data_IF_029876017440
#
_entry.id   IF_029876017440
#
_cell.length_a   1.000
_cell.length_b   1.000
_cell.length_c   1.000
_cell.angle_alpha   90.00
_cell.angle_beta   90.00
_cell.angle_gamma   90.00
#
_symmetry.space_group_name_H-M   'P 1'
#
loop_
_entity.id
_entity.type
_entity.pdbx_description
1 polymer ?
#
# COMPACT_ATOMS: atom_id res chain seq x y z
N UNK A 1 10.40 -9.75 12.33
CA UNK A 1 10.91 -8.40 12.36
C UNK A 1 10.28 -7.49 13.15
N UNK A 2 9.61 -7.58 14.22
CA UNK A 2 9.05 -5.90 14.66
C UNK A 2 9.52 -6.02 15.80
N UNK A 3 10.90 -5.00 16.00
CA UNK A 3 11.42 -4.75 17.34
C UNK A 3 12.18 -3.20 17.08
N UNK A 4 10.91 -2.31 18.44
CA UNK A 4 11.13 -1.43 18.94
C UNK A 4 12.61 -0.60 18.56
N UNK A 5 13.62 -1.34 18.68
CA UNK A 5 14.99 -1.39 19.46
C UNK A 5 15.82 -0.71 18.02
N UNK A 6 15.00 -1.67 16.43
CA UNK A 6 15.91 -1.44 15.66
C UNK A 6 14.54 0.00 14.78
N UNK A 7 13.83 0.00 14.89
CA UNK A 7 13.13 1.34 14.90
C UNK A 7 13.57 2.65 15.64
N UNK A 8 14.51 2.78 17.00
CA UNK A 8 14.73 3.72 17.29
C UNK A 8 16.32 4.07 17.06
N UNK A 9 16.85 3.18 16.47
CA UNK A 9 18.60 2.78 15.93
C UNK A 9 18.56 3.43 14.57
N UNK A 10 17.33 2.93 13.60
CA UNK A 10 17.07 3.62 12.12
C UNK A 10 16.83 5.28 12.55
N UNK A 11 16.29 5.86 13.24
CA UNK A 11 15.97 7.28 13.52
C UNK A 11 17.17 8.18 13.92
N UNK A 12 18.07 7.76 15.11
CA UNK A 12 18.84 7.66 15.63
C UNK A 12 20.35 7.77 14.12
N UNK A 13 20.09 7.55 12.94
CA UNK A 13 20.84 7.49 11.92
C UNK A 13 19.93 8.09 10.80
N UNK A 14 19.39 8.75 11.23
CA UNK A 14 18.65 9.75 10.44
C UNK A 14 17.87 8.91 9.21
N UNK A 15 17.35 8.32 9.21
CA UNK A 15 16.65 7.60 8.31
C UNK A 15 15.29 8.28 7.21
N UNK A 16 14.60 8.91 8.22
CA UNK A 16 13.05 9.62 8.22
C UNK A 16 13.64 10.31 6.79
N UNK A 17 14.63 11.40 6.55
CA UNK A 17 14.26 12.58 5.72
C UNK A 17 15.01 11.89 3.99
N UNK A 18 15.60 10.70 4.19
CA UNK A 18 15.94 9.84 2.86
C UNK A 18 14.80 9.20 2.63
N UNK A 19 13.91 8.75 3.64
CA UNK A 19 12.32 7.74 3.07
C UNK A 19 11.47 9.22 3.02
N UNK A 20 11.50 10.21 3.18
CA UNK A 20 10.67 11.14 2.66
C UNK A 20 10.94 11.42 1.32
N UNK A 21 12.02 11.98 1.04
CA UNK A 21 12.38 12.26 -0.34
C UNK A 21 12.72 11.24 -1.45
N UNK A 22 11.99 10.02 -0.78
CA UNK A 22 12.01 8.73 -1.78
C UNK A 22 10.28 8.95 -1.95
N UNK A 23 9.28 9.01 -1.06
CA UNK A 23 8.01 9.61 -0.89
C UNK A 23 7.54 10.77 -1.77
N UNK A 24 8.51 11.81 -2.19
CA UNK A 24 8.50 13.11 -2.41
C UNK A 24 7.92 12.68 -4.53
N UNK A 25 8.87 11.49 -4.89
CA UNK A 25 9.24 11.23 -6.05
C UNK A 25 10.27 11.22 -6.66
N UNK A 26 11.32 11.45 -5.86
CA UNK A 26 12.93 11.36 -6.55
C UNK A 26 13.40 9.82 -6.87
N UNK A 27 11.95 8.87 -6.31
CA UNK A 27 12.43 7.34 -6.66
C UNK A 27 11.13 6.33 -7.19
N UNK A 28 11.17 5.38 -7.54
CA UNK A 28 9.70 4.98 -8.29
C UNK A 28 8.69 4.55 -7.11
N UNK A 29 7.57 3.68 -7.93
CA UNK A 29 6.43 3.40 -7.48
C UNK A 29 6.69 1.98 -6.18
N UNK A 30 7.98 1.37 -6.99
CA UNK A 30 8.84 0.06 -6.18
C UNK A 30 9.47 0.62 -5.19
N UNK A 31 9.84 1.46 -5.49
CA UNK A 31 10.98 2.43 -3.58
C UNK A 31 10.15 2.77 -2.93
N UNK A 32 9.04 3.71 -3.18
CA UNK A 32 8.14 4.55 -2.66
C UNK A 32 7.11 3.43 -1.58
N UNK A 33 6.87 2.08 -2.19
CA UNK A 33 6.49 1.26 -1.55
C UNK A 33 7.16 0.60 0.07
N UNK A 34 8.44 0.44 -0.47
CA UNK A 34 9.07 0.54 0.89
C UNK A 34 9.68 1.27 2.05
N UNK A 35 9.46 2.73 1.54
CA UNK A 35 9.71 3.95 1.89
C UNK A 35 8.15 3.71 2.67
N UNK A 36 7.09 4.08 2.61
CA UNK A 36 6.08 3.85 3.18
C UNK A 36 5.71 3.03 4.30
N UNK A 37 6.18 1.90 3.94
CA UNK A 37 5.97 0.85 5.12
C UNK A 37 7.05 1.03 6.16
N UNK A 38 8.35 1.39 5.94
CA UNK A 38 9.49 1.70 7.24
C UNK A 38 8.64 3.13 7.85
N UNK A 39 8.56 3.92 6.96
CA UNK A 39 7.75 5.03 7.97
C UNK A 39 6.48 4.13 8.74
N UNK A 40 5.40 3.51 8.14
CA UNK A 40 4.83 3.01 8.75
C UNK A 40 5.19 2.43 10.17
N UNK A 41 5.96 1.49 9.81
CA UNK A 41 6.58 1.16 11.32
C UNK A 41 7.28 1.77 12.39
N UNK A 42 8.20 2.79 11.99
CA UNK A 42 8.35 3.68 12.71
C UNK A 42 7.11 4.41 13.35
N UNK A 43 6.64 4.88 12.79
CA UNK A 43 5.13 6.09 13.30
C UNK A 43 4.04 4.65 13.88
N UNK A 44 4.20 3.40 13.99
CA UNK A 44 3.42 2.20 14.96
C UNK A 44 3.78 2.41 15.93
N UNK A 45 5.19 2.14 16.42
CA UNK A 45 6.04 2.09 17.93
C UNK A 45 5.35 3.36 18.91
N UNK A 46 4.73 3.39 20.41
CA UNK A 46 4.98 4.73 20.70
C UNK A 46 6.18 5.73 21.29
N UNK A 47 7.43 5.29 21.16
CA UNK A 47 8.60 5.17 21.44
C UNK A 47 9.25 6.13 20.15
N UNK A 48 8.74 5.75 19.21
CA UNK A 48 9.48 6.36 18.21
C UNK A 48 8.63 7.47 17.48
N UNK A 49 7.14 7.20 17.37
CA UNK A 49 5.85 8.32 17.30
C UNK A 49 6.21 9.42 17.19
N UNK A 50 6.99 9.73 18.29
CA UNK A 50 6.94 11.46 18.43
C UNK A 50 8.24 12.08 17.52
N UNK A 51 9.38 11.64 17.03
CA UNK A 51 10.31 11.82 16.41
C UNK A 51 9.72 12.00 14.76
N UNK A 52 8.87 11.04 14.68
CA UNK A 52 8.44 10.59 13.12
C UNK A 52 6.76 12.04 13.20
N UNK A 53 6.23 12.04 14.35
CA UNK A 53 5.15 13.41 14.32
C UNK A 53 5.95 14.93 13.80
N UNK A 54 7.04 14.83 13.88
CA UNK A 54 7.91 15.98 13.83
C UNK A 54 7.36 16.37 12.40
N UNK A 55 7.77 15.72 11.33
CA UNK A 55 7.01 15.97 10.01
C UNK A 55 5.90 15.32 9.59
N UNK A 56 4.55 15.33 10.56
CA UNK A 56 3.38 14.85 10.13
C UNK A 56 2.71 15.34 9.32
N UNK A 57 2.99 16.96 8.91
CA UNK A 57 1.81 17.29 7.77
C UNK A 57 2.54 16.95 6.42
N UNK A 58 3.63 16.81 6.35
CA UNK A 58 4.61 16.42 5.21
C UNK A 58 4.16 15.18 4.56
N UNK A 59 4.18 13.99 5.95
CA UNK A 59 4.11 12.52 5.68
C UNK A 59 2.31 12.39 5.19
N UNK A 60 1.43 12.65 6.29
CA UNK A 60 -0.01 13.13 5.55
C UNK A 60 -0.29 13.46 4.29
N UNK A 61 0.10 14.03 3.87
CA UNK A 61 0.23 15.02 2.39
C UNK A 61 0.73 13.78 1.54
N UNK A 62 2.07 13.06 1.58
CA UNK A 62 2.37 12.37 0.49
C UNK A 62 1.76 11.09 0.99
N UNK A 63 1.63 10.55 1.96
CA UNK A 63 0.61 9.21 1.98
C UNK A 63 -0.80 9.53 1.30
N UNK A 64 -1.32 10.56 1.67
CA UNK A 64 -2.92 10.25 1.13
C UNK A 64 -2.81 10.48 -0.48
N UNK A 65 -1.67 11.36 -0.84
CA UNK A 65 -1.23 11.27 -2.39
C UNK A 65 -0.97 9.51 -3.41
N UNK A 66 0.10 9.01 -2.19
CA UNK A 66 0.54 7.89 -2.53
C UNK A 66 -1.12 6.97 -2.74
N UNK A 67 -1.96 6.71 -1.36
CA UNK A 67 -3.28 6.08 -1.29
C UNK A 67 -4.38 6.35 -2.51
N UNK A 68 -3.98 7.80 -2.63
CA UNK A 68 -5.09 7.68 -4.18
C UNK A 68 -4.53 7.84 -5.54
N UNK A 69 -2.89 7.78 -5.68
CA UNK A 69 -2.32 7.77 -7.22
C UNK A 69 -1.84 6.28 -7.76
N UNK A 70 -1.31 5.52 -6.27
CA UNK A 70 -0.39 4.43 -6.79
C UNK A 70 -1.18 3.85 -7.54
N UNK A 71 -2.47 3.28 -7.99
CA UNK A 71 -2.85 2.15 -8.73
C UNK A 71 -2.72 2.43 -10.42
N UNK A 72 -2.90 3.89 -10.28
CA UNK A 72 -2.83 4.63 -11.92
C UNK A 72 -1.46 5.18 -12.20
N UNK A 73 -0.40 5.09 -11.23
CA UNK A 73 0.96 5.40 -11.70
C UNK A 73 1.49 4.04 -11.84
N UNK A 74 1.40 2.45 -11.21
CA UNK A 74 1.57 1.40 -11.63
C UNK A 74 1.29 1.05 -12.56
N UNK A 75 -0.27 1.27 -12.97
CA UNK A 75 -0.74 1.11 -14.32
C UNK A 75 -0.03 1.98 -15.40
N UNK A 76 0.19 3.03 -15.12
CA UNK A 76 0.44 4.12 -16.52
C UNK A 76 2.34 3.68 -16.61
N UNK A 77 3.01 3.77 -15.86
CA UNK A 77 4.31 3.44 -15.74
C UNK A 77 4.84 1.81 -15.73
N UNK A 78 3.45 0.76 -15.95
CA UNK A 78 4.19 -0.35 -16.04
C UNK A 78 3.00 -1.74 -16.12
N UNK A 79 2.16 -1.61 -15.79
CA UNK A 79 1.26 -2.98 -16.81
C UNK A 79 0.53 -1.89 -17.72
N UNK A 80 -0.14 -0.77 -18.15
CA UNK A 80 -0.23 -0.32 -19.42
C UNK A 80 0.65 0.16 -20.37
N UNK A 81 1.84 -0.24 -20.31
CA UNK A 81 2.72 -0.08 -20.87
C UNK A 81 3.24 -1.13 -22.04
N UNK A 82 3.04 -0.56 -23.22
CA UNK A 82 2.35 -1.97 -24.47
C UNK A 82 4.01 -2.34 -25.21
N UNK A 83 4.80 -1.48 -24.67
CA UNK A 83 6.39 -1.71 -25.49
C UNK A 83 6.86 -2.63 -23.93
N UNK A 84 7.17 -3.89 -24.02
CA UNK A 84 7.91 -4.35 -22.62
C UNK A 84 9.73 -4.15 -22.85
N UNK A 85 10.30 -3.04 -23.75
CA UNK A 85 11.17 -3.24 -23.96
C UNK A 85 11.44 -1.48 -22.84
N UNK A 86 10.14 -0.70 -22.98
CA UNK A 86 10.36 0.29 -21.85
C UNK A 86 9.86 0.03 -20.72
N UNK A 87 9.63 -0.89 -20.02
CA UNK A 87 9.89 -1.60 -18.59
C UNK A 87 11.27 -1.18 -18.13
N UNK A 88 11.43 -1.07 -17.44
CA UNK A 88 12.57 -1.02 -16.03
C UNK A 88 12.89 -2.47 -16.03
N UNK A 89 13.78 -2.86 -16.34
CA UNK A 89 14.34 -4.37 -16.01
C UNK A 89 14.43 -4.86 -14.28
N UNK A 90 14.89 -3.59 -13.91
CA UNK A 90 15.08 -4.09 -12.57
C UNK A 90 13.82 -4.29 -11.71
N UNK A 91 12.87 -3.03 -11.93
CA UNK A 91 11.09 -3.57 -11.83
C UNK A 91 10.81 -5.33 -12.09
N UNK A 92 11.11 -5.38 -12.88
CA UNK A 92 10.57 -6.71 -13.55
C UNK A 92 11.26 -7.72 -13.00
N UNK A 93 12.84 -7.39 -12.33
CA UNK A 93 13.61 -8.45 -11.48
C UNK A 93 13.31 -8.35 -10.26
N UNK A 94 12.99 -7.42 -9.68
CA UNK A 94 11.99 -7.45 -8.01
C UNK A 94 10.95 -8.01 -8.22
N UNK A 95 10.16 -7.55 -8.94
CA UNK A 95 8.59 -8.57 -8.95
C UNK A 95 9.01 -10.22 -9.23
N UNK A 96 9.41 -10.42 -10.17
CA UNK A 96 9.64 -11.78 -10.24
C UNK A 96 10.47 -12.25 -10.36
N UNK A 97 11.55 -12.03 -8.78
CA UNK A 97 12.53 -12.64 -8.54
C UNK A 97 13.33 -13.31 -9.46
N UNK A 98 13.84 -12.35 -10.80
CA UNK A 98 14.31 -12.99 -11.69
C UNK A 98 13.45 -14.20 -12.72
N UNK A 99 12.56 -14.51 -12.38
CA UNK A 99 11.80 -15.30 -13.22
C UNK A 99 11.24 -14.67 -14.45
N UNK A 100 10.89 -13.86 -14.51
CA UNK A 100 10.39 -12.65 -15.84
C UNK A 100 8.74 -13.76 -15.95
N UNK A 101 7.89 -12.81 -17.49
CA UNK A 101 7.03 -13.34 -17.90
C UNK A 101 5.58 -12.47 -17.34
N UNK A 102 5.06 -11.62 -18.58
CA UNK A 102 4.20 -10.91 -18.84
C UNK A 102 3.22 -10.76 -17.42
N UNK A 103 2.44 -12.03 -17.77
CA UNK A 103 1.21 -12.42 -16.43
C UNK A 103 1.63 -12.52 -15.49
N UNK A 104 3.18 -12.75 -14.39
CA UNK A 104 3.19 -12.79 -13.37
C UNK A 104 3.72 -11.60 -12.91
N UNK A 105 4.23 -10.55 -13.80
CA UNK A 105 5.18 -9.18 -13.83
C UNK A 105 3.85 -8.59 -13.61
N UNK A 106 2.55 -8.31 -14.58
CA UNK A 106 1.22 -7.87 -14.32
C UNK A 106 0.78 -7.86 -13.22
N UNK A 107 0.81 -9.06 -12.66
CA UNK A 107 -0.04 -9.42 -11.44
C UNK A 107 0.75 -9.20 -10.20
N UNK A 108 2.27 -9.71 -10.32
CA UNK A 108 2.79 -8.74 -9.10
C UNK A 108 2.93 -7.32 -8.92
N UNK A 109 2.78 -6.83 -10.09
CA UNK A 109 2.41 -5.29 -10.29
C UNK A 109 1.56 -4.92 -9.73
N UNK A 110 0.34 -5.25 -9.45
CA UNK A 110 -0.93 -4.69 -9.00
C UNK A 110 -1.05 -5.12 -7.79
N UNK A 111 -0.28 -6.69 -7.16
CA UNK A 111 -0.23 -6.53 -5.60
C UNK A 111 0.54 -5.50 -5.28
N UNK A 112 1.76 -4.94 -5.37
CA UNK A 112 2.50 -4.47 -5.24
C UNK A 112 2.04 -2.56 -4.97
N UNK A 113 1.02 -2.62 -5.94
CA UNK A 113 0.01 -1.62 -5.90
C UNK A 113 -0.78 -1.09 -4.63
N UNK A 114 -1.33 -2.68 -4.94
CA UNK A 114 -2.11 -2.32 -3.41
C UNK A 114 -1.44 -2.43 -2.28
N UNK A 115 -0.69 -3.27 -1.80
CA UNK A 115 0.94 -3.04 -0.82
C UNK A 115 0.96 -1.74 -0.64
N UNK A 116 1.41 -0.92 -1.23
CA UNK A 116 1.79 0.54 -1.47
C UNK A 116 0.20 1.26 -1.09
N UNK A 117 -0.55 1.15 -1.65
CA UNK A 117 -2.11 1.76 -0.99
C UNK A 117 -2.22 1.39 0.60
N UNK A 118 -2.14 0.02 0.54
CA UNK A 118 -2.76 -0.47 2.19
C UNK A 118 -2.19 0.15 3.59
N UNK A 119 -0.27 0.34 2.54
CA UNK A 119 0.29 0.84 3.63
C UNK A 119 0.57 2.75 3.90
N UNK A 120 -0.03 3.20 2.44
CA UNK A 120 -0.18 4.27 2.96
C UNK A 120 -1.32 4.73 3.90
N UNK A 121 -2.46 4.00 3.56
CA UNK A 121 -3.24 3.94 4.61
C UNK A 121 -3.42 3.74 6.07
N UNK A 122 -2.56 2.54 6.34
CA UNK A 122 -2.09 2.41 7.75
C UNK A 122 -1.45 2.98 8.17
N UNK A 123 -0.21 4.11 7.40
CA UNK A 123 0.47 5.21 7.85
C UNK A 123 -0.57 6.54 8.67
N UNK A 124 -1.53 6.45 7.67
CA UNK A 124 -2.63 7.10 7.68
C UNK A 124 -3.06 7.28 9.03
N UNK A 125 -3.70 6.10 9.09
CA UNK A 125 -4.53 5.52 10.38
C UNK A 125 -3.40 5.80 11.81
N UNK A 126 -2.02 5.75 11.89
CA UNK A 126 -1.24 5.72 12.50
C UNK A 126 -1.27 7.03 13.16
N UNK A 127 -1.42 8.04 12.22
CA UNK A 127 -1.51 9.21 12.90
C UNK A 127 -3.18 10.05 13.19
N UNK A 128 -3.84 8.91 12.88
CA UNK A 128 -5.46 9.36 13.00
C UNK A 128 -5.13 8.22 14.49
N UNK A 129 -5.38 7.62 14.97
CA UNK A 129 -5.32 7.14 16.05
C UNK A 129 -4.75 7.55 17.29
N UNK A 130 -3.63 8.37 17.12
CA UNK A 130 -2.69 8.77 18.09
C UNK A 130 -3.04 10.61 18.31
N UNK A 131 -4.57 10.74 17.98
CA UNK A 131 -5.21 11.63 17.91
C UNK A 131 -4.34 13.28 17.65
N UNK A 132 -3.14 13.39 16.99
CA UNK A 132 -1.71 14.41 17.44
C UNK A 132 -2.64 15.50 16.39
N UNK A 133 -3.19 15.60 15.10
CA UNK A 133 -3.64 16.82 15.00
C UNK A 133 -4.89 16.38 14.43
N UNK A 134 -6.04 15.58 14.62
CA UNK A 134 -7.35 15.84 13.81
C UNK A 134 -8.29 16.47 14.96
N UNK A 135 -8.38 17.52 15.18
CA UNK A 135 -9.21 18.00 16.04
C UNK A 135 -10.00 17.30 16.48
N UNK A 136 -10.71 16.78 18.09
CA UNK A 136 -11.91 16.84 18.27
C UNK A 136 -13.07 16.59 17.10
N UNK A 137 -12.94 15.61 16.50
CA UNK A 137 -13.79 15.34 15.25
C UNK A 137 -13.77 13.26 15.87
N UNK A 138 -14.63 12.89 16.00
CA UNK A 138 -15.62 11.81 16.14
C UNK A 138 -15.62 11.61 14.44
N UNK A 139 -14.94 11.39 13.79
CA UNK A 139 -15.18 10.95 12.40
C UNK A 139 -13.52 10.93 11.28
N UNK A 140 -12.36 10.82 11.57
CA UNK A 140 -11.46 11.21 11.03
C UNK A 140 -11.37 9.85 10.04
N UNK A 141 -11.55 8.70 10.04
CA UNK A 141 -11.89 8.07 8.98
C UNK A 141 -13.29 7.98 8.04
N UNK A 142 -13.99 8.96 8.41
CA UNK A 142 -15.05 9.73 7.69
C UNK A 142 -14.06 10.68 6.87
N UNK A 143 -13.65 11.48 7.55
CA UNK A 143 -12.88 12.41 6.62
C UNK A 143 -11.43 11.30 5.46
N UNK A 144 -11.17 11.00 5.97
CA UNK A 144 -10.40 10.13 5.20
C UNK A 144 -10.87 9.48 4.09
N UNK A 145 -11.91 8.90 4.06
CA UNK A 145 -12.85 8.36 3.49
C UNK A 145 -13.76 9.30 2.71
N UNK A 146 -14.05 10.50 2.82
CA UNK A 146 -14.95 11.51 1.80
C UNK A 146 -13.16 12.43 1.08
N UNK A 147 -12.30 12.41 1.70
CA UNK A 147 -11.22 13.15 0.62
C UNK A 147 -10.43 11.27 -0.16
N UNK A 148 -10.53 10.76 0.37
CA UNK A 148 -10.12 9.73 -0.65
C UNK A 148 -11.33 9.51 -1.93
N UNK A 149 -13.17 9.50 -1.51
CA UNK A 149 -14.03 9.66 -2.38
C UNK A 149 -13.67 11.10 -2.78
N UNK A 150 -13.67 11.94 -2.85
CA UNK A 150 -13.55 13.31 -3.46
C UNK A 150 -12.50 13.43 -4.50
N UNK A 151 -10.87 12.83 -3.95
CA UNK A 151 -10.05 12.46 -5.05
C UNK A 151 -10.22 11.61 -6.47
N UNK A 152 -11.11 10.74 -6.15
CA UNK A 152 -11.50 9.63 -6.72
C UNK A 152 -12.67 10.08 -7.63
N UNK A 153 -13.10 10.72 -7.33
CA UNK A 153 -14.97 11.78 -8.01
C UNK A 153 -14.00 13.05 -9.13
N UNK A 154 -12.78 13.39 -8.54
CA UNK A 154 -12.43 14.36 -9.63
C UNK A 154 -11.32 13.54 -10.61
N UNK A 155 -10.37 12.64 -10.18
CA UNK A 155 -10.16 11.59 -11.15
C UNK A 155 -11.12 11.18 -12.23
N UNK A 156 -11.75 10.49 -11.84
CA UNK A 156 -13.14 10.26 -12.62
C UNK A 156 -13.64 11.22 -14.04
N UNK A 157 -13.16 12.87 -13.59
CA UNK A 157 -13.53 13.29 -14.75
C UNK A 157 -12.43 13.57 -15.29
N UNK A 158 -11.45 13.10 -15.25
CA UNK A 158 -9.67 13.60 -16.05
C UNK A 158 -9.52 12.57 -16.41
N UNK A 159 -9.81 10.92 -16.37
CA UNK A 159 -8.98 10.21 -16.85
C UNK A 159 -10.31 9.86 -18.34
N UNK A 160 -9.27 9.71 -19.46
CA UNK A 160 -10.32 9.86 -20.81
C UNK A 160 -9.97 8.36 -21.66
N UNK A 161 -8.59 7.47 -21.07
CA UNK A 161 -9.26 6.49 -21.43
C UNK A 161 -10.04 5.80 -21.20
N UNK A 162 -10.63 4.83 -21.08
CA UNK A 162 -12.10 4.51 -21.57
C UNK A 162 -11.54 2.51 -20.69
N UNK A 163 -10.49 2.72 -21.19
CA UNK A 163 -10.12 0.93 -20.55
C UNK A 163 -10.26 1.34 -18.98
N UNK A 164 -9.18 2.27 -18.90
CA UNK A 164 -8.62 2.37 -17.24
C UNK A 164 -10.16 2.61 -16.87
N UNK A 165 -10.88 3.63 -17.11
CA UNK A 165 -11.96 3.68 -16.46
C UNK A 165 -12.88 2.94 -16.40
N UNK A 166 -13.05 2.04 -17.01
CA UNK A 166 -13.66 0.65 -16.84
C UNK A 166 -12.79 -0.27 -15.78
N UNK A 167 -11.86 -0.80 -15.60
CA UNK A 167 -10.81 -0.99 -15.09
C UNK A 167 -11.15 -0.81 -13.56
N UNK A 168 -11.22 0.52 -13.48
CA UNK A 168 -11.06 1.02 -12.50
C UNK A 168 -12.40 1.34 -11.76
N UNK A 169 -13.55 0.75 -12.21
CA UNK A 169 -15.59 0.78 -11.91
C UNK A 169 -15.31 -0.73 -11.83
N UNK A 170 -14.68 -1.58 -12.37
CA UNK A 170 -15.00 -2.71 -11.89
C UNK A 170 -14.41 -3.48 -10.41
N UNK A 171 -12.69 -2.51 -9.81
CA UNK A 171 -11.96 -2.41 -9.19
C UNK A 171 -12.89 -2.12 -7.59
N UNK A 172 -13.54 -0.72 -8.06
CA UNK A 172 -14.25 0.10 -7.31
C UNK A 172 -15.24 -0.85 -6.68
N UNK A 173 -16.04 -1.56 -7.88
CA UNK A 173 -17.42 -2.34 -7.29
C UNK A 173 -17.48 -3.42 -6.33
N UNK A 174 -15.79 -4.07 -6.61
CA UNK A 174 -14.84 -5.42 -5.66
C UNK A 174 -15.12 -4.80 -4.45
N UNK A 175 -14.50 -3.78 -4.36
CA UNK A 175 -14.31 -3.09 -2.89
C UNK A 175 -15.51 -2.39 -2.00
N UNK A 176 -16.45 -2.22 -2.85
CA UNK A 176 -17.56 -1.99 -2.12
C UNK A 176 -18.66 -3.32 -2.22
N UNK A 177 -18.67 -4.08 -2.88
CA UNK A 177 -19.29 -5.23 -2.62
C UNK A 177 -18.49 -6.02 -1.81
N UNK A 178 -17.36 -5.97 -1.59
CA UNK A 178 -16.52 -7.02 -0.60
C UNK A 178 -17.07 -5.76 1.06
N UNK A 179 -16.61 -4.79 1.00
CA UNK A 179 -17.28 -3.68 1.93
C UNK A 179 -18.66 -3.87 2.49
N UNK A 180 -19.60 -4.14 1.84
CA UNK A 180 -20.94 -4.45 2.39
C UNK A 180 -21.31 -6.01 2.85
N UNK A 181 -20.18 -7.02 1.72
CA UNK A 181 -20.13 -8.28 2.87
C UNK A 181 -19.80 -8.50 3.99
N UNK A 182 -18.67 -7.69 4.22
CA UNK A 182 -18.18 -7.45 5.49
C UNK A 182 -18.93 -6.67 6.48
N UNK A 183 -19.68 -5.69 6.27
CA UNK A 183 -21.41 -5.50 7.30
C UNK A 183 -22.07 -6.17 7.75
N UNK A 184 -22.31 -7.05 6.65
CA UNK A 184 -23.00 -7.91 7.19
C UNK A 184 -22.95 -9.27 7.97
N UNK A 185 -21.73 -9.18 8.26
CA UNK A 185 -21.00 -10.55 8.67
C UNK A 185 -20.95 -10.32 10.36
N UNK A 186 -20.67 -11.11 11.17
CA UNK A 186 -20.55 -10.76 12.41
C UNK A 186 -18.95 -10.69 12.31
N UNK A 187 -18.48 -10.15 13.97
CA UNK A 187 -17.30 -9.65 14.35
C UNK A 187 -16.41 -11.07 14.55
N UNK A 188 -16.99 -12.43 14.98
CA UNK A 188 -16.92 -13.48 14.91
C UNK A 188 -15.91 -14.37 13.40
N UNK A 189 -16.82 -14.04 12.61
CA UNK A 189 -16.46 -14.73 11.53
C UNK A 189 -15.92 -13.89 10.26
N UNK A 190 -15.78 -12.48 10.80
CA UNK A 190 -14.79 -11.09 10.53
C UNK A 190 -13.32 -12.05 10.91
N UNK A 191 -13.36 -12.18 11.89
CA UNK A 191 -11.96 -13.02 12.94
C UNK A 191 -11.65 -13.98 12.45
N UNK A 192 -12.59 -14.96 12.56
CA UNK A 192 -12.56 -16.46 11.57
C UNK A 192 -11.61 -16.37 10.22
N UNK A 193 -12.22 -15.26 9.30
CA UNK A 193 -11.60 -14.86 8.01
C UNK A 193 -10.36 -14.26 8.16
N UNK A 194 -9.93 -13.26 9.04
CA UNK A 194 -8.43 -12.46 9.39
C UNK A 194 -7.51 -13.59 9.48
N UNK A 195 -7.63 -14.50 10.60
CA UNK A 195 -7.15 -15.72 11.06
C UNK A 195 -6.70 -16.94 9.58
N UNK A 196 -7.28 -17.12 9.22
CA UNK A 196 -7.33 -18.01 7.68
C UNK A 196 -6.98 -17.63 7.42
N UNK A 197 -6.61 -16.10 6.45
CA UNK A 197 -6.30 -15.80 5.46
C UNK A 197 -5.02 -15.26 5.91
N UNK A 198 -4.72 -15.07 7.02
CA UNK A 198 -3.12 -14.93 7.87
C UNK A 198 -2.14 -16.47 7.61
N UNK A 199 -3.01 -17.54 8.01
CA UNK A 199 -2.54 -18.73 8.31
C UNK A 199 -2.34 -18.74 6.56
N UNK A 200 -2.73 -18.85 5.49
CA UNK A 200 -2.71 -18.64 4.01
C UNK A 200 -1.04 -18.27 3.98
N UNK A 201 -1.33 -16.86 4.18
CA UNK A 201 -0.20 -16.46 3.80
C UNK A 201 0.89 -16.75 4.72
N UNK A 202 0.84 -17.36 5.54
CA UNK A 202 1.97 -17.49 6.42
C UNK A 202 2.49 -18.66 5.85
N UNK A 203 2.03 -19.93 5.42
CA UNK A 203 1.63 -21.64 4.66
C UNK A 203 2.44 -21.01 3.46
N UNK A 204 1.73 -20.02 2.76
CA UNK A 204 2.78 -19.53 1.19
C UNK A 204 4.07 -19.17 1.52
N UNK A 205 4.19 -17.87 2.22
CA UNK A 205 5.61 -17.52 2.46
C UNK A 205 6.80 -18.51 3.07
N UNK A 206 6.32 -19.73 3.76
CA UNK A 206 6.93 -21.16 4.46
C UNK A 206 7.34 -21.48 3.09
N UNK A 207 6.28 -21.54 2.29
CA UNK A 207 6.68 -22.88 1.07
C UNK A 207 7.75 -21.72 -0.13
N UNK A 208 7.62 -20.84 0.05
CA UNK A 208 8.33 -19.96 -0.89
C UNK A 208 9.92 -19.56 -0.47
N UNK A 209 10.13 -20.17 0.74
CA UNK A 209 11.14 -19.99 1.67
C UNK A 209 11.72 -21.61 1.08
N UNK A 210 10.79 -22.14 0.84
CA UNK A 210 11.30 -23.71 1.12
C UNK A 210 11.39 -24.23 -0.84
N UNK A 211 11.39 -23.10 -1.28
CA UNK A 211 11.79 -22.90 -3.07
C UNK A 211 10.72 -23.48 -3.61
N UNK A 212 9.52 -24.37 -3.51
CA UNK A 212 8.37 -24.92 -3.58
C UNK A 212 6.86 -23.38 -4.25
N UNK A 213 8.09 -23.11 -5.52
CA UNK A 213 7.10 -22.15 -6.03
C UNK A 213 5.36 -22.11 -6.38
N UNK A 214 5.15 -23.68 -6.61
CA UNK A 214 4.11 -23.80 -6.82
C UNK A 214 2.90 -23.88 -5.86
N UNK A 215 3.37 -24.51 -4.61
CA UNK A 215 2.81 -24.57 -3.54
C UNK A 215 2.81 -23.31 -3.17
N UNK A 216 4.01 -22.60 -3.33
CA UNK A 216 3.90 -21.05 -2.82
C UNK A 216 2.74 -20.06 -3.49
N UNK A 217 2.35 -19.99 -4.88
CA UNK A 217 1.09 -19.53 -5.35
C UNK A 217 -0.49 -20.16 -5.47
N UNK A 218 -0.12 -21.13 -4.51
CA UNK A 218 -1.60 -21.56 -4.02
C UNK A 218 -2.41 -21.22 -2.71
N UNK A 219 -1.06 -20.29 -2.25
CA UNK A 219 -1.31 -20.25 -0.61
C UNK A 219 -1.32 -18.72 -0.71
N UNK A 220 -1.85 -17.65 -1.87
CA UNK A 220 -1.13 -16.30 -2.13
C UNK A 220 -2.65 -15.66 -2.80
#
# INVERSE_FOLDING_TARGET
>A
MNNVKFAMKALDCGVLIPLLEILKGNMTWVEQRVAIRAIGHLASYEKTSKDVAIYEKEIVKLAMKLASTCLEVVYKEFVGVKDLNMRLIYHCDMLTRGVRGLEMENRKAEEWASQLQCWSLHLLNCFAIKERTLGDKSNVGNTITRTLLDDFKERKVKIKNIGVQQVHEEIWGLKVDRKKREKNMSDEILEEKSVMVSLMKQQGNNNFWLGKIEEAMMNI
#
